data_IF_262559106694
#
_entry.id   IF_262559106694
#
_cell.length_a   1.000
_cell.length_b   1.000
_cell.length_c   1.000
_cell.angle_alpha   90.00
_cell.angle_beta   90.00
_cell.angle_gamma   90.00
#
_symmetry.space_group_name_H-M   'P 1'
#
loop_
_entity.id
_entity.type
_entity.pdbx_description
1 polymer ?
#
# COMPACT_ATOMS: atom_id res chain seq x y z
N UNK A 1 -4.84 -29.63 -6.77
CA UNK A 1 -3.46 -28.79 -6.88
C UNK A 1 -4.10 -27.27 -6.65
N UNK A 2 -5.94 -26.83 -6.19
CA UNK A 2 -6.37 -25.60 -5.51
C UNK A 2 -6.10 -25.41 -4.21
N UNK A 3 -4.99 -26.28 -2.95
CA UNK A 3 -4.92 -25.96 -2.32
C UNK A 3 -3.85 -24.90 -1.73
N UNK A 4 -2.72 -24.99 -2.58
CA UNK A 4 -1.44 -24.19 -2.89
C UNK A 4 -2.01 -22.46 -3.31
N UNK A 5 -3.25 -22.34 -4.21
CA UNK A 5 -3.64 -21.16 -4.43
C UNK A 5 -4.05 -20.06 -4.04
N UNK A 6 -4.99 -20.76 -2.82
CA UNK A 6 -5.74 -20.04 -1.87
C UNK A 6 -4.39 -19.24 -0.69
N UNK A 7 -3.90 -20.23 -0.95
CA UNK A 7 -2.58 -19.90 0.38
C UNK A 7 -1.83 -18.51 -0.06
N UNK A 8 -1.28 -18.52 -1.29
CA UNK A 8 -0.43 -17.70 -1.98
C UNK A 8 -1.75 -16.19 -2.19
N UNK A 9 -2.41 -16.38 -2.44
CA UNK A 9 -3.65 -15.14 -2.65
C UNK A 9 -3.93 -14.74 -1.27
N UNK A 10 -4.30 -15.28 -0.25
CA UNK A 10 -4.58 -14.90 1.49
C UNK A 10 -3.32 -13.75 1.71
N UNK A 11 -1.70 -14.71 1.25
CA UNK A 11 -0.75 -13.95 1.55
C UNK A 11 -0.85 -12.45 0.94
N UNK A 12 -0.72 -12.65 -0.10
CA UNK A 12 -0.93 -11.31 -1.27
C UNK A 12 -1.94 -10.25 -0.47
N UNK A 13 -3.47 -10.87 -0.14
CA UNK A 13 -4.10 -9.74 0.03
C UNK A 13 -3.26 -9.60 1.61
N UNK A 14 -2.78 -9.98 2.17
CA UNK A 14 -2.35 -10.00 3.72
C UNK A 14 -1.48 -8.79 3.91
N UNK A 15 -0.54 -9.16 2.94
CA UNK A 15 0.60 -8.19 2.53
C UNK A 15 0.31 -6.54 1.94
N UNK A 16 -0.93 -6.69 1.14
CA UNK A 16 -1.87 -5.64 0.67
C UNK A 16 -2.01 -5.04 1.95
N UNK A 17 -2.94 -5.40 2.82
CA UNK A 17 -3.78 -4.74 3.67
C UNK A 17 -2.17 -4.54 4.69
N UNK A 18 -1.49 -4.70 5.11
CA UNK A 18 -0.31 -4.48 5.56
C UNK A 18 0.17 -2.68 4.87
N UNK A 19 0.76 -3.01 3.60
CA UNK A 19 1.13 -2.15 2.76
C UNK A 19 0.26 -0.77 3.03
N UNK A 20 -1.02 -1.05 2.65
CA UNK A 20 -2.02 0.04 2.75
C UNK A 20 -2.23 0.54 4.42
N UNK A 21 -2.26 -0.35 5.76
CA UNK A 21 -1.78 0.36 6.75
C UNK A 21 -0.64 1.49 6.98
N UNK A 22 0.49 0.81 6.45
CA UNK A 22 2.04 1.26 6.23
C UNK A 22 2.10 2.85 5.86
N UNK A 23 1.14 2.76 4.74
CA UNK A 23 0.98 4.09 4.04
C UNK A 23 0.58 5.20 4.67
N UNK A 24 -0.62 4.45 5.68
CA UNK A 24 -1.49 5.48 6.23
C UNK A 24 -0.41 6.38 7.24
N UNK A 25 0.20 5.19 7.85
CA UNK A 25 0.46 5.31 9.61
C UNK A 25 1.83 6.80 8.61
N UNK A 26 2.51 6.44 7.44
CA UNK A 26 3.34 7.32 7.21
C UNK A 26 3.27 8.60 6.74
N UNK A 27 2.04 8.46 5.77
CA UNK A 27 1.07 9.54 5.69
C UNK A 27 1.01 10.37 6.95
N UNK A 28 0.48 10.04 7.70
CA UNK A 28 0.23 10.71 9.35
C UNK A 28 1.65 11.30 10.07
N UNK A 29 2.78 10.24 9.89
CA UNK A 29 3.34 10.96 10.65
C UNK A 29 4.23 11.93 9.78
N UNK A 30 4.33 12.05 8.56
CA UNK A 30 4.62 13.46 7.40
C UNK A 30 3.97 14.37 8.00
N UNK A 31 2.38 14.21 8.11
CA UNK A 31 1.18 15.22 8.71
C UNK A 31 2.08 15.90 9.55
N UNK A 32 2.28 15.12 11.03
CA UNK A 32 2.92 15.35 12.36
C UNK A 32 3.91 16.35 12.05
N UNK A 33 4.74 15.67 11.50
CA UNK A 33 5.83 16.46 11.24
C UNK A 33 6.16 17.69 10.66
N UNK A 34 5.26 18.24 9.72
CA UNK A 34 4.80 18.94 9.11
C UNK A 34 4.30 20.35 9.84
N UNK A 35 3.23 19.65 10.55
CA UNK A 35 2.77 20.41 11.93
C UNK A 35 3.61 20.96 12.80
N UNK A 36 4.37 20.22 13.19
CA UNK A 36 5.73 20.49 14.28
C UNK A 36 6.72 21.51 13.61
N UNK A 37 6.78 22.01 12.04
CA UNK A 37 7.21 22.31 11.61
C UNK A 37 8.73 21.89 11.50
N UNK A 38 8.86 20.87 11.95
CA UNK A 38 10.15 19.37 11.35
C UNK A 38 10.11 19.27 9.61
N UNK A 39 11.65 18.88 9.45
CA UNK A 39 11.95 18.39 8.48
C UNK A 39 11.56 16.67 8.18
N UNK A 40 10.78 16.94 7.08
CA UNK A 40 10.25 15.24 6.65
C UNK A 40 11.56 14.35 6.02
N UNK A 41 11.43 13.32 6.61
CA UNK A 41 12.51 12.26 6.04
C UNK A 41 12.61 12.20 5.07
N UNK A 42 13.54 11.68 3.99
CA UNK A 42 13.26 11.93 2.36
C UNK A 42 12.49 10.05 2.00
N UNK A 43 12.95 9.42 3.04
CA UNK A 43 13.06 7.30 3.29
C UNK A 43 11.53 7.70 3.30
N UNK A 44 10.74 8.50 4.29
CA UNK A 44 9.23 8.41 4.13
C UNK A 44 8.68 8.68 2.77
N UNK A 45 8.87 9.92 2.06
CA UNK A 45 7.83 10.08 0.45
C UNK A 45 8.74 9.20 0.02
N UNK A 46 9.86 8.47 -0.05
CA UNK A 46 10.26 7.59 -0.77
C UNK A 46 9.80 5.80 -0.40
N UNK A 47 9.26 5.60 0.72
CA UNK A 47 7.94 4.41 1.18
C UNK A 47 6.76 4.57 1.24
N UNK A 48 6.40 5.61 0.60
CA UNK A 48 4.94 5.75 0.07
C UNK A 48 4.70 5.69 -1.11
N UNK A 49 6.07 6.49 -1.68
CA UNK A 49 5.60 6.23 -3.42
C UNK A 49 5.83 4.97 -3.70
N UNK A 50 6.58 3.91 -3.54
CA UNK A 50 7.25 2.67 -3.58
C UNK A 50 5.68 1.70 -3.12
N UNK A 51 5.20 2.01 -2.17
CA UNK A 51 4.34 1.43 -1.74
C UNK A 51 2.94 1.75 -2.48
N UNK A 52 2.85 2.76 -2.67
CA UNK A 52 1.61 3.20 -3.42
C UNK A 52 1.30 2.47 -5.04
N UNK A 53 2.80 2.86 -5.74
CA UNK A 53 3.28 1.88 -7.10
C UNK A 53 3.29 0.69 -6.94
N UNK A 54 3.82 -0.11 -6.23
CA UNK A 54 2.99 -1.77 -5.98
C UNK A 54 1.86 -2.43 -5.59
N UNK A 55 0.89 -1.51 -4.57
CA UNK A 55 -0.55 -1.63 -4.02
C UNK A 55 -1.58 -1.30 -4.73
N UNK A 56 -1.56 -0.08 -5.19
CA UNK A 56 -2.69 0.68 -5.11
C UNK A 56 -2.67 0.82 -7.05
N UNK A 57 -1.93 0.66 -7.88
CA UNK A 57 -1.74 0.27 -8.92
C UNK A 57 -2.32 -1.12 -9.56
N UNK A 58 -1.97 -2.13 -8.39
CA UNK A 58 -2.79 -3.77 -8.66
C UNK A 58 -3.96 -3.33 -8.36
N UNK A 59 -4.56 -2.48 -7.23
CA UNK A 59 -5.87 -1.86 -6.64
C UNK A 59 -6.59 -1.64 -7.98
N UNK A 60 -6.68 -0.75 -8.65
CA UNK A 60 -7.54 0.07 -10.02
C UNK A 60 -7.20 -1.31 -11.14
N UNK A 61 -5.96 -2.31 -11.08
CA UNK A 61 -5.94 -3.37 -12.65
C UNK A 61 -7.19 -4.19 -11.89
N UNK A 62 -7.15 -4.43 -11.18
CA UNK A 62 -7.88 -5.48 -10.73
C UNK A 62 -9.31 -5.16 -10.76
N UNK A 63 -9.39 -3.59 -10.54
CA UNK A 63 -10.85 -2.91 -10.38
C UNK A 63 -11.24 -2.77 -11.75
N UNK A 64 -10.29 -2.82 -12.53
CA UNK A 64 -10.83 -2.51 -14.30
C UNK A 64 -10.98 -3.84 -14.62
N UNK A 65 -10.61 -4.58 -14.22
CA UNK A 65 -11.01 -6.14 -14.42
C UNK A 65 -12.15 -6.40 -14.21
N UNK A 66 -12.39 -6.56 -13.04
CA UNK A 66 -13.62 -6.69 -12.13
C UNK A 66 -14.77 -6.09 -13.18
N UNK A 67 -14.96 -4.11 -13.29
CA UNK A 67 -15.79 -3.84 -14.05
C UNK A 67 -16.13 -4.50 -15.43
N UNK A 68 -15.36 -4.73 -15.95
CA UNK A 68 -15.21 -5.13 -17.47
C UNK A 68 -16.02 -6.64 -17.34
N UNK A 69 -16.55 -7.23 -16.40
CA UNK A 69 -17.44 -8.69 -16.33
C UNK A 69 -18.88 -8.26 -16.47
#
# INVERSE_FOLDING_TARGET
MAFQTEDEFESHQSQRRLALATIDELTQTKLDLLDAGKEIPRFINYAISYLNKKYLTEEKVISDFLIKK
#
